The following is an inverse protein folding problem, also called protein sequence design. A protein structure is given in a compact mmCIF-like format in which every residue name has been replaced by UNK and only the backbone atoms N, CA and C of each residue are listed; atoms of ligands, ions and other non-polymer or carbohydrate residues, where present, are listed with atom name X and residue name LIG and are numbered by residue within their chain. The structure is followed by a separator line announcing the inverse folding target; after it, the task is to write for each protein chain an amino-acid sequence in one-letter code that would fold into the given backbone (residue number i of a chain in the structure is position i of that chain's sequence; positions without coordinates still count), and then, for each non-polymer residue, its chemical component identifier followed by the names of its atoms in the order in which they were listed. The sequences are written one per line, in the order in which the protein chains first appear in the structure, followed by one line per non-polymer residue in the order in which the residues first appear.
data_IF_817920869521
#
_entry.id   IF_817920869521
#
_cell.length_a   1.000
_cell.length_b   1.000
_cell.length_c   1.000
_cell.angle_alpha   90.00
_cell.angle_beta   90.00
_cell.angle_gamma   90.00
#
_symmetry.space_group_name_H-M   'P 1'
#
loop_
_entity.id
_entity.type
_entity.pdbx_description
1 polymer ?
#
# COMPACT_ATOMS: atom_id res chain seq x y z
N UNK A 1 -57.04 -10.27 -50.78
CA UNK A 1 -57.19 -9.46 -49.33
C UNK A 1 -57.50 -10.33 -48.35
N UNK A 2 -56.29 -10.51 -47.53
CA UNK A 2 -56.38 -11.16 -45.80
C UNK A 2 -57.43 -10.05 -45.51
N UNK A 3 -58.52 -9.82 -44.67
CA UNK A 3 -58.92 -9.13 -43.40
C UNK A 3 -59.06 -10.21 -42.57
N UNK A 4 -57.07 -10.18 -42.03
CA UNK A 4 -56.62 -10.40 -41.15
C UNK A 4 -57.11 -10.07 -40.20
N UNK A 5 -58.10 -10.91 -39.15
CA UNK A 5 -59.18 -10.46 -37.72
C UNK A 5 -58.15 -9.62 -36.42
N UNK A 6 -58.11 -8.13 -36.94
CA UNK A 6 -57.39 -7.14 -35.88
C UNK A 6 -57.36 -7.57 -34.34
N UNK A 7 -55.98 -8.04 -34.03
CA UNK A 7 -56.14 -8.16 -32.65
C UNK A 7 -56.23 -6.67 -31.63
N UNK A 8 -57.06 -6.83 -30.86
CA UNK A 8 -57.36 -5.89 -29.35
C UNK A 8 -56.08 -5.93 -28.83
N UNK A 9 -55.70 -4.61 -28.08
CA UNK A 9 -54.90 -4.40 -27.42
C UNK A 9 -53.94 -5.06 -26.55
N UNK A 10 -55.03 -6.20 -25.70
CA UNK A 10 -54.93 -7.05 -24.66
C UNK A 10 -54.21 -8.40 -25.37
N UNK A 11 -54.96 -8.28 -26.83
CA UNK A 11 -54.13 -9.75 -27.51
C UNK A 11 -52.90 -9.61 -27.92
N UNK A 12 -53.01 -8.45 -28.68
CA UNK A 12 -51.00 -7.77 -29.54
C UNK A 12 -50.35 -8.07 -28.19
N UNK A 13 -50.63 -7.34 -27.03
CA UNK A 13 -49.91 -7.07 -25.64
C UNK A 13 -48.99 -8.69 -25.00
N UNK A 14 -50.38 -9.46 -25.19
CA UNK A 14 -49.90 -10.92 -25.49
C UNK A 14 -49.39 -11.47 -26.00
N UNK A 15 -49.31 -11.39 -27.42
CA UNK A 15 -48.96 -11.91 -28.23
C UNK A 15 -47.24 -11.71 -28.90
N UNK A 16 -47.41 -9.75 -28.29
CA UNK A 16 -45.98 -9.13 -28.85
C UNK A 16 -45.47 -9.53 -27.25
N UNK A 17 -45.62 -10.10 -25.83
CA UNK A 17 -44.46 -10.08 -25.32
C UNK A 17 -44.15 -8.78 -24.47
N UNK A 18 -45.66 -7.73 -24.75
CA UNK A 18 -45.47 -6.15 -23.92
C UNK A 18 -46.49 -5.99 -22.86
N UNK A 19 -46.48 -5.07 -22.13
CA UNK A 19 -47.83 -4.59 -21.07
C UNK A 19 -48.69 -3.66 -21.98
N UNK A 20 -49.47 -3.66 -21.82
CA UNK A 20 -50.76 -2.81 -22.59
C UNK A 20 -50.05 -1.20 -22.71
N UNK A 21 -49.37 -0.94 -21.37
CA UNK A 21 -48.64 0.43 -21.19
C UNK A 21 -47.45 0.75 -22.17
N UNK A 22 -47.11 -0.41 -22.29
CA UNK A 22 -45.87 -0.36 -23.19
C UNK A 22 -46.30 0.06 -25.00
N UNK A 23 -47.22 -1.21 -25.24
CA UNK A 23 -47.62 -0.56 -26.70
C UNK A 23 -48.34 0.74 -26.53
N UNK A 24 -49.12 1.30 -25.70
CA UNK A 24 -49.53 2.73 -25.98
C UNK A 24 -48.18 3.81 -25.80
N UNK A 25 -47.42 3.96 -25.32
CA UNK A 25 -46.08 4.24 -25.39
C UNK A 25 -45.53 4.32 -27.06
N UNK A 26 -45.64 3.05 -27.10
CA UNK A 26 -44.47 2.82 -28.55
C UNK A 26 -45.72 2.94 -29.52
N UNK A 27 -46.95 3.46 -29.50
CA UNK A 27 -47.81 4.06 -30.26
C UNK A 27 -47.75 5.60 -30.14
N UNK A 28 -47.63 6.16 -29.43
CA UNK A 28 -47.39 7.92 -28.93
C UNK A 28 -45.75 8.11 -29.46
N UNK A 29 -45.16 7.16 -29.70
CA UNK A 29 -43.70 7.27 -29.92
C UNK A 29 -43.48 7.31 -31.14
N UNK A 30 -44.40 6.39 -31.92
CA UNK A 30 -44.53 5.99 -33.37
C UNK A 30 -43.64 4.59 -33.87
N UNK A 31 -43.28 3.90 -32.98
CA UNK A 31 -42.80 2.74 -32.93
C UNK A 31 -43.71 1.54 -33.88
N UNK A 32 -44.83 1.65 -32.85
CA UNK A 32 -45.95 1.13 -33.01
C UNK A 32 -47.53 1.51 -33.26
N UNK A 33 -47.89 1.95 -34.95
CA UNK A 33 -48.57 2.74 -34.94
C UNK A 33 -49.78 1.36 -34.88
N UNK A 34 -50.93 1.45 -34.06
CA UNK A 34 -52.35 0.42 -34.45
C UNK A 34 -52.47 0.97 -35.73
N UNK A 35 -53.42 -0.03 -36.47
CA UNK A 35 -54.33 -0.14 -37.59
C UNK A 35 -55.18 0.83 -37.91
N UNK A 36 -56.19 0.75 -36.40
CA UNK A 36 -57.74 1.64 -36.06
C UNK A 36 -57.05 1.87 -35.01
N UNK A 37 -57.71 3.25 -34.55
CA UNK A 37 -58.21 3.46 -33.25
C UNK A 37 -59.29 3.79 -33.02
N UNK A 38 -60.31 3.24 -32.53
CA UNK A 38 -61.80 3.41 -32.19
C UNK A 38 -62.51 5.11 -32.26
N UNK A 39 -63.18 6.05 -33.07
CA UNK A 39 -63.09 7.41 -32.76
C UNK A 39 -63.84 7.52 -31.36
N UNK A 40 -64.61 7.01 -31.20
CA UNK A 40 -65.21 7.04 -30.02
C UNK A 40 -65.09 6.60 -28.84
N UNK A 41 -64.31 4.97 -28.67
CA UNK A 41 -64.00 4.81 -27.57
C UNK A 41 -62.20 4.74 -27.02
N UNK A 42 -61.93 5.22 -28.34
CA UNK A 42 -60.17 5.31 -28.32
C UNK A 42 -59.20 3.84 -28.45
N UNK A 43 -60.55 2.77 -28.55
CA UNK A 43 -59.56 1.49 -28.20
C UNK A 43 -58.97 1.48 -29.75
N UNK A 44 -57.43 0.90 -29.41
CA UNK A 44 -56.58 0.64 -30.56
C UNK A 44 -56.77 -1.00 -30.79
N UNK A 45 -56.75 -1.09 -32.16
CA UNK A 45 -56.49 -2.52 -33.06
C UNK A 45 -55.41 -2.75 -33.59
N UNK A 46 -55.04 -3.92 -33.42
CA UNK A 46 -53.48 -4.14 -34.22
C UNK A 46 -53.78 -4.88 -35.50
N UNK A 47 -52.80 -5.15 -36.51
CA UNK A 47 -52.83 -6.42 -37.43
C UNK A 47 -51.87 -7.35 -36.89
N UNK A 48 -52.05 -8.57 -37.17
CA UNK A 48 -51.64 -9.94 -36.83
C UNK A 48 -49.78 -9.91 -37.53
N UNK A 49 -50.07 -9.12 -38.86
CA UNK A 49 -48.19 -9.00 -39.52
C UNK A 49 -47.60 -7.95 -38.12
N UNK A 50 -48.26 -7.23 -37.19
CA UNK A 50 -47.63 -5.92 -36.71
C UNK A 50 -46.87 -7.44 -35.55
N UNK A 51 -47.69 -7.92 -35.29
CA UNK A 51 -46.42 -9.11 -33.57
C UNK A 51 -45.02 -9.49 -33.81
N UNK A 52 -44.70 -9.34 -34.80
CA UNK A 52 -43.30 -9.47 -35.35
C UNK A 52 -42.21 -8.30 -34.72
N UNK A 53 -43.27 -7.20 -35.20
CA UNK A 53 -42.83 -5.81 -34.63
C UNK A 53 -42.58 -5.68 -33.44
N UNK A 54 -43.50 -5.90 -32.61
CA UNK A 54 -44.09 -5.93 -31.14
C UNK A 54 -42.94 -6.77 -30.68
N UNK A 55 -42.67 -8.25 -31.12
CA UNK A 55 -42.22 -9.05 -30.59
C UNK A 55 -40.34 -8.65 -30.25
N UNK A 56 -40.02 -8.00 -31.67
CA UNK A 56 -38.72 -7.13 -31.67
C UNK A 56 -38.48 -6.23 -30.87
N UNK A 57 -39.75 -5.14 -30.47
CA UNK A 57 -39.28 -4.04 -29.72
C UNK A 57 -39.09 -4.74 -27.73
N UNK A 58 -39.91 -5.98 -27.95
CA UNK A 58 -39.91 -6.10 -26.33
C UNK A 58 -38.37 -7.11 -26.10
N UNK A 59 -37.58 -7.46 -27.23
CA UNK A 59 -35.98 -8.22 -27.31
C UNK A 59 -35.22 -6.52 -26.81
N UNK A 60 -35.66 -5.84 -28.02
CA UNK A 60 -34.83 -4.65 -27.94
C UNK A 60 -34.68 -3.68 -26.51
N UNK A 61 -36.27 -4.01 -25.69
CA UNK A 61 -36.41 -3.31 -24.66
C UNK A 61 -35.94 -4.01 -23.53
N UNK A 62 -35.15 -5.82 -23.80
CA UNK A 62 -34.98 -6.17 -22.48
C UNK A 62 -33.15 -5.79 -22.29
N UNK A 63 -33.10 -5.42 -23.88
CA UNK A 63 -31.32 -4.77 -23.52
C UNK A 63 -31.26 -3.85 -23.29
N UNK A 64 -31.79 -3.14 -22.76
CA UNK A 64 -31.68 -1.89 -22.70
C UNK A 64 -31.48 -0.45 -23.52
N UNK A 65 -31.95 -1.10 -25.06
CA UNK A 65 -31.74 -0.55 -26.11
C UNK A 65 -32.34 1.32 -26.29
N UNK A 66 -31.42 2.23 -26.76
CA UNK A 66 -32.23 3.89 -25.94
C UNK A 66 -33.45 3.86 -27.37
N UNK A 67 -34.50 4.48 -26.90
CA UNK A 67 -35.79 4.47 -27.68
C UNK A 67 -35.32 5.27 -29.46
N UNK A 68 -34.27 6.07 -29.19
CA UNK A 68 -34.07 6.68 -30.68
C UNK A 68 -33.50 5.21 -31.85
N UNK A 69 -32.42 4.33 -31.01
CA UNK A 69 -31.95 3.37 -31.51
C UNK A 69 -33.16 2.11 -31.94
N UNK A 70 -34.11 2.04 -31.16
CA UNK A 70 -35.29 1.43 -31.56
C UNK A 70 -36.00 1.87 -32.88
N UNK A 71 -36.42 2.91 -32.77
CA UNK A 71 -36.61 3.47 -33.88
C UNK A 71 -35.97 3.31 -35.15
N UNK A 72 -34.77 3.85 -35.40
CA UNK A 72 -33.77 3.51 -36.61
C UNK A 72 -33.69 1.98 -36.70
N UNK A 73 -33.73 1.07 -35.69
CA UNK A 73 -34.08 -0.77 -36.18
C UNK A 73 -34.93 -1.03 -36.91
N UNK A 74 -36.05 -0.51 -36.33
CA UNK A 74 -37.53 -0.75 -36.97
C UNK A 74 -37.79 -0.17 -37.94
N UNK A 75 -37.43 0.60 -38.50
CA UNK A 75 -37.24 1.61 -39.77
C UNK A 75 -36.27 0.73 -40.63
N UNK A 76 -35.02 0.54 -40.00
CA UNK A 76 -34.38 -0.50 -41.06
C UNK A 76 -34.45 -2.12 -41.16
N UNK A 77 -35.51 -2.52 -40.68
CA UNK A 77 -35.74 -3.52 -40.25
C UNK A 77 -35.79 -4.87 -41.69
N UNK A 78 -35.86 -4.38 -42.92
CA UNK A 78 -35.29 -5.12 -44.11
C UNK A 78 -34.41 -5.26 -44.73
N UNK A 79 -33.43 -3.79 -44.08
CA UNK A 79 -31.73 -4.17 -44.48
C UNK A 79 -30.85 -4.85 -43.20
N UNK A 80 -30.73 -6.01 -43.79
CA UNK A 80 -29.61 -6.65 -42.66
C UNK A 80 -28.64 -6.08 -42.31
N UNK A 81 -27.75 -5.60 -43.28
CA UNK A 81 -26.84 -5.06 -42.90
C UNK A 81 -26.85 -3.56 -41.87
N UNK A 82 -27.89 -3.23 -42.22
CA UNK A 82 -28.00 -1.92 -41.49
C UNK A 82 -28.61 -2.33 -40.03
N UNK A 83 -29.44 -3.32 -39.79
CA UNK A 83 -29.65 -4.22 -39.02
C UNK A 83 -28.63 -4.62 -37.84
N UNK A 84 -27.55 -5.35 -39.10
CA UNK A 84 -26.13 -5.70 -37.72
C UNK A 84 -25.74 -4.63 -37.67
N UNK A 85 -25.28 -3.00 -37.81
CA UNK A 85 -24.62 -2.45 -37.39
C UNK A 85 -24.95 -1.29 -36.73
N UNK A 86 -26.45 -1.90 -36.25
CA UNK A 86 -26.88 -1.08 -35.32
C UNK A 86 -26.78 -1.84 -34.13
N UNK A 87 -27.48 -3.55 -34.23
CA UNK A 87 -26.69 -4.61 -32.99
C UNK A 87 -25.32 -4.17 -32.70
N UNK A 88 -24.65 -4.73 -33.27
CA UNK A 88 -22.78 -4.27 -33.36
C UNK A 88 -22.74 -2.97 -32.53
N UNK A 89 -23.03 -1.65 -32.81
CA UNK A 89 -22.92 -0.77 -32.05
C UNK A 89 -23.71 -0.85 -30.49
N UNK A 90 -24.83 -1.02 -30.32
CA UNK A 90 -25.49 -1.33 -28.77
C UNK A 90 -24.71 -2.27 -28.35
N UNK A 91 -24.32 -3.61 -28.98
CA UNK A 91 -23.74 -4.35 -27.95
C UNK A 91 -22.28 -3.78 -27.35
N UNK A 92 -21.29 -3.17 -28.55
CA UNK A 92 -19.83 -2.76 -27.94
C UNK A 92 -20.34 -1.37 -26.92
N UNK A 93 -21.26 -0.77 -26.86
CA UNK A 93 -21.71 0.67 -25.86
C UNK A 93 -22.11 -0.61 -24.31
N UNK A 94 -22.79 -1.70 -24.53
CA UNK A 94 -23.10 -2.52 -23.57
C UNK A 94 -22.18 -2.73 -22.56
N UNK A 95 -20.88 -3.82 -23.53
CA UNK A 95 -19.31 -4.04 -23.08
C UNK A 95 -18.55 -3.23 -22.78
N UNK A 96 -18.92 -1.90 -23.49
CA UNK A 96 -17.54 -0.51 -22.53
C UNK A 96 -18.50 -0.47 -21.36
N UNK A 97 -19.59 -0.24 -21.49
CA UNK A 97 -20.24 -0.17 -20.01
C UNK A 97 -20.25 -1.31 -18.81
N UNK A 98 -20.05 -2.41 -18.95
CA UNK A 98 -19.48 -3.20 -18.00
C UNK A 98 -18.67 -3.53 -17.95
N UNK A 99 -17.36 -2.98 -18.63
CA UNK A 99 -15.99 -2.81 -18.65
C UNK A 99 -15.69 -1.90 -17.65
N UNK A 100 -16.38 -0.75 -17.73
CA UNK A 100 -16.67 0.72 -16.99
C UNK A 100 -16.43 0.51 -15.48
N UNK A 101 -18.09 -0.38 -15.12
CA UNK A 101 -18.52 -1.04 -14.06
C UNK A 101 -17.67 -1.13 -13.26
N UNK A 102 -17.00 -2.41 -14.10
CA UNK A 102 -16.53 -3.27 -13.61
C UNK A 102 -14.95 -2.72 -12.68
N UNK A 103 -14.63 -1.75 -13.75
CA UNK A 103 -13.28 -0.62 -13.06
C UNK A 103 -13.59 -0.14 -11.71
N UNK A 104 -15.00 0.48 -11.61
CA UNK A 104 -14.99 1.26 -10.71
C UNK A 104 -15.96 0.60 -9.77
N UNK A 105 -16.29 -0.63 -9.87
CA UNK A 105 -16.51 -1.61 -8.95
C UNK A 105 -14.73 -2.35 -8.13
N UNK A 106 -13.62 -2.33 -9.32
CA UNK A 106 -12.78 -3.01 -8.38
C UNK A 106 -12.25 -1.30 -7.75
N UNK A 107 -12.34 -0.01 -8.14
CA UNK A 107 -11.59 0.59 -7.78
C UNK A 107 -12.32 0.99 -6.42
N UNK A 108 -13.31 0.52 -6.32
CA UNK A 108 -14.17 1.08 -5.16
C UNK A 108 -13.75 -0.78 -4.12
N UNK A 109 -13.98 -1.63 -4.17
CA UNK A 109 -13.26 -2.61 -3.86
C UNK A 109 -11.84 -2.14 -3.19
N UNK A 110 -11.04 -1.83 -4.43
CA UNK A 110 -9.15 -1.43 -3.85
C UNK A 110 -9.21 -0.75 -2.75
N UNK A 111 -9.84 0.43 -2.56
CA UNK A 111 -10.38 1.21 -1.75
C UNK A 111 -11.00 0.86 -0.39
N UNK A 112 -11.95 -0.07 -0.15
CA UNK A 112 -12.66 -0.67 0.55
C UNK A 112 -12.08 -1.94 1.12
N UNK A 113 -11.03 -2.37 0.46
CA UNK A 113 -10.19 -3.35 1.15
C UNK A 113 -8.67 -3.40 1.45
N UNK A 114 -8.75 -2.49 3.06
CA UNK A 114 -7.03 -2.33 3.83
C UNK A 114 -6.92 -3.52 4.14
N UNK A 115 -5.75 -4.24 2.88
CA UNK A 115 -5.61 -5.42 2.75
C UNK A 115 -4.54 -5.93 4.22
N UNK A 116 -5.41 -6.80 4.94
CA UNK A 116 -5.43 -6.69 6.51
C UNK A 116 -3.98 -7.41 6.17
N UNK A 117 -3.14 -7.19 7.34
CA UNK A 117 -1.63 -7.94 7.50
C UNK A 117 -1.81 -8.54 8.67
N UNK A 118 -2.23 -9.69 8.91
CA UNK A 118 -2.15 -10.71 10.06
C UNK A 118 -0.84 -11.82 9.93
N UNK A 119 -0.16 -11.55 11.21
CA UNK A 119 1.05 -12.65 11.34
C UNK A 119 1.21 -12.56 13.08
N UNK A 120 2.28 -13.52 13.64
CA UNK A 120 2.40 -14.02 15.39
C UNK A 120 4.05 -13.58 15.01
N UNK A 121 4.18 -12.94 16.14
CA UNK A 121 5.92 -12.91 16.67
C UNK A 121 6.16 -13.18 17.71
N UNK A 122 7.19 -13.67 18.67
CA UNK A 122 7.23 -13.77 19.90
C UNK A 122 7.31 -12.72 20.70
N UNK A 123 7.01 -12.88 21.84
CA UNK A 123 7.26 -11.77 23.07
C UNK A 123 8.40 -11.12 23.06
N UNK A 124 9.38 -12.16 23.04
CA UNK A 124 10.69 -12.03 23.60
C UNK A 124 11.57 -11.24 22.30
N UNK A 125 11.07 -11.91 21.21
CA UNK A 125 11.81 -11.38 19.74
C UNK A 125 11.29 -9.95 19.93
N UNK A 126 9.99 -9.63 19.81
CA UNK A 126 9.64 -8.16 19.65
C UNK A 126 10.36 -7.16 20.43
N UNK A 127 10.75 -8.05 21.85
CA UNK A 127 10.87 -7.25 22.88
C UNK A 127 12.60 -6.51 22.68
N UNK A 128 13.40 -7.75 21.97
CA UNK A 128 14.62 -7.78 21.58
C UNK A 128 14.69 -6.52 20.22
N UNK A 129 14.12 -6.92 19.45
CA UNK A 129 14.16 -5.97 18.11
C UNK A 129 13.22 -4.71 19.02
N UNK A 130 12.53 -4.04 19.74
CA UNK A 130 12.56 -2.91 20.27
C UNK A 130 13.57 -1.94 21.23
N UNK A 131 14.18 -2.95 21.73
CA UNK A 131 15.61 -2.64 22.78
C UNK A 131 16.89 -1.71 21.56
N UNK A 132 16.61 -3.04 20.31
CA UNK A 132 18.09 -3.19 19.47
C UNK A 132 17.31 -1.36 18.66
N UNK A 133 16.37 -0.54 18.14
CA UNK A 133 15.88 0.46 17.49
C UNK A 133 15.60 1.54 18.36
N UNK A 134 15.47 1.70 19.66
CA UNK A 134 14.57 3.04 20.01
C UNK A 134 15.41 3.87 20.02
N UNK A 135 17.13 3.46 21.08
CA UNK A 135 17.92 4.42 21.04
C UNK A 135 17.81 5.77 20.07
N UNK A 136 17.63 5.35 18.53
CA UNK A 136 18.08 6.10 17.43
C UNK A 136 16.48 6.93 17.19
N UNK A 137 15.59 6.83 17.53
CA UNK A 137 14.30 7.71 17.89
C UNK A 137 14.87 8.98 18.26
N UNK A 138 14.26 10.09 17.46
CA UNK A 138 14.54 11.73 17.92
C UNK A 138 14.52 12.31 19.28
N UNK A 139 15.24 12.69 20.18
CA UNK A 139 15.29 13.44 21.76
C UNK A 139 15.12 14.79 21.17
N UNK A 140 15.32 15.12 20.37
CA UNK A 140 14.72 16.12 19.86
C UNK A 140 14.64 17.24 18.28
N UNK A 141 13.19 16.83 17.76
CA UNK A 141 13.43 16.99 16.39
C UNK A 141 11.89 17.23 15.98
N UNK A 142 12.04 16.91 14.39
CA UNK A 142 10.28 16.83 14.00
C UNK A 142 9.33 15.58 14.59
N UNK A 143 8.04 15.82 14.49
CA UNK A 143 7.48 15.14 15.73
C UNK A 143 7.01 14.20 14.36
N UNK A 144 7.44 14.01 12.90
CA UNK A 144 7.13 13.06 11.97
C UNK A 144 7.81 11.81 11.87
N UNK A 145 8.88 11.84 12.94
CA UNK A 145 9.92 10.84 13.46
C UNK A 145 10.39 10.43 14.55
N UNK A 146 8.51 10.38 15.54
CA UNK A 146 9.02 10.47 16.73
C UNK A 146 7.93 8.82 16.75
N UNK A 147 8.45 7.89 16.38
CA UNK A 147 7.97 6.31 15.93
C UNK A 147 8.99 5.39 15.22
N UNK A 148 8.50 4.12 15.44
CA UNK A 148 9.30 3.27 15.12
C UNK A 148 8.73 2.58 13.85
N UNK A 149 9.17 2.31 12.72
CA UNK A 149 8.77 1.56 11.58
C UNK A 149 8.58 0.53 11.93
N UNK A 150 7.18 -0.37 11.49
CA UNK A 150 6.83 -1.54 11.41
C UNK A 150 6.76 -2.05 10.13
N UNK A 151 7.40 -3.25 9.76
CA UNK A 151 7.54 -3.27 8.47
C UNK A 151 7.54 -4.87 8.29
N UNK A 152 6.00 -5.52 7.83
CA UNK A 152 6.33 -7.14 7.69
C UNK A 152 6.32 -7.80 6.12
N UNK A 153 6.95 -8.70 5.89
CA UNK A 153 7.22 -9.03 4.80
C UNK A 153 6.47 -10.66 4.85
N UNK A 154 7.07 -11.49 4.43
CA UNK A 154 6.53 -13.12 3.76
C UNK A 154 7.00 -13.73 5.38
N UNK A 155 8.53 -13.52 5.82
CA UNK A 155 9.63 -13.69 6.74
C UNK A 155 9.51 -13.58 7.71
N UNK A 156 9.65 -12.27 8.42
CA UNK A 156 9.91 -10.86 9.08
C UNK A 156 9.29 -9.71 9.24
N UNK A 157 9.68 -9.41 10.71
CA UNK A 157 9.06 -8.30 11.32
C UNK A 157 10.21 -7.47 11.26
N UNK A 158 10.57 -6.72 10.40
CA UNK A 158 11.57 -5.72 10.62
C UNK A 158 10.99 -4.01 11.16
N UNK A 159 11.54 -4.11 12.27
CA UNK A 159 11.40 -2.22 13.50
C UNK A 159 12.45 -1.72 12.17
N UNK A 160 12.74 -0.06 12.36
CA UNK A 160 13.40 0.81 12.08
C UNK A 160 12.96 1.98 12.89
N UNK A 161 14.01 2.68 13.20
CA UNK A 161 14.09 3.88 14.33
C UNK A 161 15.52 5.35 13.42
N UNK A 162 14.97 6.22 13.38
CA UNK A 162 15.87 7.07 13.33
C UNK A 162 15.29 8.67 13.78
N UNK A 163 16.55 9.07 13.48
CA UNK A 163 16.32 10.45 14.11
C UNK A 163 17.06 11.49 12.83
N UNK A 164 17.16 11.31 11.56
CA UNK A 164 18.19 11.73 10.13
C UNK A 164 19.81 11.44 10.69
N UNK A 165 20.43 11.30 11.72
CA UNK A 165 21.84 11.60 11.68
C UNK A 165 22.07 9.98 12.03
N UNK A 166 21.26 9.36 12.46
CA UNK A 166 20.98 7.89 12.64
C UNK A 166 20.27 7.04 12.46
N UNK A 167 19.91 5.86 12.11
CA UNK A 167 19.43 5.07 12.15
C UNK A 167 19.43 3.62 12.81
N UNK A 168 18.35 2.73 13.06
CA UNK A 168 19.01 1.29 14.24
C UNK A 168 17.54 0.66 13.00
N UNK A 169 17.72 -0.73 12.79
CA UNK A 169 17.09 -1.26 12.57
C UNK A 169 17.14 -3.11 12.52
N UNK A 170 16.43 -3.88 13.41
CA UNK A 170 16.36 -4.79 13.53
C UNK A 170 15.17 -5.66 12.91
N UNK A 171 15.03 -7.12 12.18
CA UNK A 171 14.42 -7.84 11.63
C UNK A 171 14.31 -9.07 12.76
N UNK A 172 13.17 -10.01 13.26
CA UNK A 172 12.82 -10.66 13.46
C UNK A 172 11.93 -11.83 12.85
N UNK A 173 11.55 -12.96 12.92
CA UNK A 173 11.01 -13.86 12.10
C UNK A 173 9.67 -13.65 13.13
N UNK A 174 8.37 -13.87 11.93
CA UNK A 174 6.85 -13.83 12.23
C UNK A 174 6.91 -15.44 11.55
N UNK A 175 5.72 -15.82 11.74
CA UNK A 175 4.72 -16.80 11.56
C UNK A 175 3.28 -16.53 11.65
N UNK A 176 2.89 -17.58 10.51
CA UNK A 176 0.95 -17.45 10.65
C UNK A 176 1.01 -16.47 9.30
N UNK A 177 1.62 -15.81 8.68
CA UNK A 177 1.56 -14.78 7.76
C UNK A 177 0.66 -14.64 6.56
N UNK A 178 -0.55 -13.56 6.70
CA UNK A 178 -1.61 -13.45 5.57
C UNK A 178 -1.89 -11.67 5.41
N UNK A 179 -2.45 -11.74 4.07
CA UNK A 179 -2.52 -10.66 3.48
C UNK A 179 -1.76 -9.71 2.62
N UNK A 180 -1.08 -8.62 2.57
CA UNK A 180 -0.35 -8.24 1.71
C UNK A 180 1.30 -7.80 2.76
N UNK A 181 2.46 -7.52 2.06
CA UNK A 181 3.46 -6.84 3.39
C UNK A 181 2.13 -5.74 3.69
N UNK A 182 3.12 -5.63 5.16
CA UNK A 182 2.21 -4.27 6.23
C UNK A 182 3.42 -3.76 6.52
N UNK A 183 2.70 -2.34 6.62
CA UNK A 183 3.70 -1.18 6.49
C UNK A 183 3.23 -0.16 7.93
N UNK A 184 3.64 0.20 9.13
CA UNK A 184 2.85 1.04 9.87
C UNK A 184 3.49 1.44 10.97
N UNK A 185 4.27 2.94 10.97
CA UNK A 185 4.49 3.77 12.09
C UNK A 185 4.27 3.89 13.49
N UNK A 186 4.68 3.20 14.29
CA UNK A 186 4.14 2.98 15.80
C UNK A 186 5.00 3.85 16.60
N UNK A 187 3.85 4.77 17.54
CA UNK A 187 3.89 5.85 17.89
C UNK A 187 5.37 5.84 19.14
N UNK A 188 6.33 6.91 19.37
CA UNK A 188 6.78 6.39 20.85
C UNK A 188 6.28 5.62 22.04
N UNK A 189 5.12 6.76 22.38
CA UNK A 189 4.32 6.51 23.55
C UNK A 189 3.90 5.17 23.60
N UNK A 190 3.23 4.22 22.68
CA UNK A 190 2.79 2.52 23.00
C UNK A 190 4.31 1.72 22.89
N UNK A 191 5.46 2.79 22.68
CA UNK A 191 6.45 0.99 22.86
C UNK A 191 6.54 0.66 23.74
N UNK A 192 6.48 1.33 24.82
CA UNK A 192 6.62 0.96 26.43
C UNK A 192 5.39 0.00 26.47
N UNK A 193 4.27 0.16 26.78
CA UNK A 193 3.31 -0.86 26.40
C UNK A 193 2.68 -2.40 25.68
N UNK A 194 3.95 -1.99 24.57
CA UNK A 194 4.20 -3.36 23.78
C UNK A 194 5.00 -4.15 23.97
N UNK A 195 6.46 -3.15 24.55
CA UNK A 195 6.90 -4.31 25.68
C UNK A 195 6.44 -4.92 26.87
N UNK A 196 5.46 -4.48 27.30
CA UNK A 196 4.77 -4.90 28.49
C UNK A 196 4.14 -6.23 28.50
N UNK A 197 3.93 -6.52 26.71
CA UNK A 197 3.28 -7.38 26.60
C UNK A 197 3.92 -9.00 27.08
N UNK A 198 2.85 -9.53 27.85
CA UNK A 198 3.08 -11.45 28.43
C UNK A 198 2.57 -12.36 27.71
N UNK A 199 1.80 -11.81 26.94
CA UNK A 199 1.05 -13.11 25.63
C UNK A 199 2.62 -13.76 25.07
N UNK A 200 2.50 -15.25 24.52
CA UNK A 200 3.78 -15.29 23.38
C UNK A 200 2.56 -16.80 22.78
N UNK A 201 2.72 -16.83 21.99
CA UNK A 201 3.05 -15.65 20.69
C UNK A 201 1.98 -14.53 20.64
N UNK A 202 2.31 -13.41 20.48
CA UNK A 202 1.43 -12.35 20.20
C UNK A 202 0.79 -12.20 18.89
N UNK A 203 -0.21 -12.39 18.53
CA UNK A 203 -1.10 -12.54 17.81
C UNK A 203 -1.24 -10.45 17.12
N UNK A 204 -0.72 -10.19 15.66
CA UNK A 204 -1.00 -9.14 15.53
C UNK A 204 -1.55 -8.96 14.16
N UNK A 205 -1.91 -7.56 14.26
CA UNK A 205 -2.94 -7.21 12.83
C UNK A 205 -2.41 -6.10 12.39
N UNK A 206 -2.06 -5.66 11.27
CA UNK A 206 -2.13 -4.31 10.28
C UNK A 206 -3.57 -4.32 9.62
N UNK A 207 -3.93 -3.19 9.93
CA UNK A 207 -5.64 -2.75 9.35
C UNK A 207 -5.45 -1.29 8.95
N UNK A 208 -5.26 -0.85 7.59
CA UNK A 208 -4.61 0.32 7.53
C UNK A 208 -4.11 0.91 8.73
N UNK A 209 -3.72 2.26 8.95
CA UNK A 209 -3.26 2.96 9.99
C UNK A 209 -3.55 2.41 11.73
N UNK A 210 -4.77 1.28 11.50
CA UNK A 210 -4.44 0.41 12.69
C UNK A 210 -3.79 -0.70 13.08
N UNK A 211 -3.01 -0.68 14.03
CA UNK A 211 -2.38 -2.53 14.65
C UNK A 211 -2.97 -2.82 16.26
N UNK A 212 -3.36 -3.58 16.07
CA UNK A 212 -3.81 -4.61 17.00
C UNK A 212 -2.89 -5.77 17.23
N UNK A 213 -2.57 -5.63 18.51
CA UNK A 213 -1.51 -6.43 19.25
C UNK A 213 -1.53 -7.13 19.93
N UNK A 214 -2.10 -8.24 20.05
CA UNK A 214 -2.92 -9.05 21.46
C UNK A 214 -3.89 -8.63 21.83
N UNK A 215 -3.90 -7.98 22.71
CA UNK A 215 -5.39 -6.83 23.45
C UNK A 215 -4.70 -5.33 23.08
N UNK A 216 -3.69 -5.01 22.76
CA UNK A 216 -3.53 -3.48 22.62
C UNK A 216 -4.22 -3.41 21.16
N UNK A 217 -4.57 -2.30 20.56
CA UNK A 217 -5.26 -1.56 19.42
C UNK A 217 -4.60 -0.28 19.80
N UNK A 218 -3.59 0.56 18.92
CA UNK A 218 -3.13 1.49 18.75
C UNK A 218 -2.96 2.01 16.45
N UNK A 219 -3.31 3.27 17.04
CA UNK A 219 -2.80 3.94 15.64
C UNK A 219 -2.01 4.49 15.40
N UNK A 220 -1.21 4.20 13.80
CA UNK A 220 -0.18 4.46 13.09
C UNK A 220 0.40 5.85 13.44
N UNK A 221 1.62 6.05 13.64
CA UNK A 221 1.75 7.58 13.83
C UNK A 221 1.68 8.71 12.35
N UNK A 222 1.24 9.70 12.13
CA UNK A 222 0.68 10.40 10.96
C UNK A 222 2.18 10.87 9.99
N UNK A 223 2.21 10.87 9.20
CA UNK A 223 3.27 11.03 7.83
C UNK A 223 4.03 10.20 7.52
N UNK A 224 5.07 10.21 6.66
CA UNK A 224 5.69 9.31 5.53
C UNK A 224 7.00 9.09 6.50
N UNK A 225 6.98 8.05 6.48
CA UNK A 225 8.33 7.58 7.07
C UNK A 225 9.64 7.36 5.62
N UNK A 226 10.70 7.86 6.25
CA UNK A 226 11.53 7.60 5.43
C UNK A 226 12.50 6.85 4.42
N UNK A 227 12.66 6.51 3.07
CA UNK A 227 12.42 5.39 2.72
C UNK A 227 13.99 4.73 2.73
N UNK A 228 14.79 4.37 4.21
CA UNK A 228 15.52 3.76 4.69
C UNK A 228 15.92 2.86 3.85
N UNK A 229 15.58 1.88 3.46
CA UNK A 229 16.75 1.25 2.20
C UNK A 229 17.78 2.06 1.44
N UNK A 230 17.54 2.85 0.89
CA UNK A 230 18.29 4.02 0.15
C UNK A 230 19.30 4.30 1.10
N UNK A 231 19.20 4.37 2.62
CA UNK A 231 20.52 4.67 3.30
C UNK A 231 21.38 3.33 3.54
N UNK A 232 20.64 2.34 3.89
CA UNK A 232 21.25 0.57 3.93
C UNK A 232 21.95 0.25 2.98
N UNK A 233 21.41 0.79 1.33
CA UNK A 233 22.27 0.06 0.46
C UNK A 233 23.60 1.28 -0.02
N UNK A 234 23.56 2.28 0.35
CA UNK A 234 24.65 2.83 0.17
C UNK A 234 26.12 2.98 1.77
N UNK A 235 25.65 2.01 1.96
CA UNK A 235 26.74 1.53 3.44
C UNK A 235 27.70 0.23 3.01
N UNK A 236 28.96 0.90 3.12
CA UNK A 236 29.93 -0.35 2.07
C UNK A 236 30.96 -0.23 3.02
N UNK A 237 32.01 -0.57 2.06
CA UNK A 237 33.54 -0.50 2.71
C UNK A 237 33.89 -1.56 3.48
N UNK A 238 35.37 -1.18 4.21
CA UNK A 238 36.01 -2.16 4.65
C UNK A 238 35.57 -2.48 6.08
N UNK A 239 35.37 -4.15 5.93
CA UNK A 239 35.00 -4.55 7.34
C UNK A 239 36.06 -4.79 8.23
N UNK A 240 35.72 -3.78 9.69
CA UNK A 240 36.70 -3.90 10.82
C UNK A 240 36.23 -4.77 11.63
N UNK A 241 36.72 -5.97 12.30
CA UNK A 241 36.07 -6.69 13.49
C UNK A 241 36.34 -5.66 14.60
N UNK A 242 35.42 -5.40 15.56
CA UNK A 242 35.83 -4.88 16.87
C UNK A 242 35.11 -5.32 17.93
N UNK A 243 36.18 -5.68 19.29
CA UNK A 243 35.19 -5.40 20.80
C UNK A 243 34.83 -4.17 20.77
N UNK A 244 33.22 -4.48 21.47
CA UNK A 244 32.67 -3.82 21.87
C UNK A 244 33.15 -2.71 23.11
N UNK A 245 33.46 -3.92 23.97
CA UNK A 245 34.28 -3.04 25.55
C UNK A 245 35.36 -2.52 25.00
N UNK A 246 36.44 -2.97 24.00
CA UNK A 246 37.59 -2.23 23.70
C UNK A 246 37.83 -0.81 23.14
N UNK A 247 36.48 -0.79 22.19
CA UNK A 247 36.06 0.58 21.52
C UNK A 247 35.40 1.48 22.46
N UNK A 248 34.53 0.41 23.60
CA UNK A 248 34.31 1.77 24.09
C UNK A 248 35.44 2.70 25.29
N UNK A 249 36.05 1.61 25.54
CA UNK A 249 37.24 2.14 26.28
C UNK A 249 37.99 3.45 25.31
N UNK A 250 38.44 3.05 24.02
CA UNK A 250 38.49 3.87 22.89
C UNK A 250 38.57 5.28 22.96
N UNK A 251 36.89 5.27 23.04
CA UNK A 251 35.65 6.35 22.82
C UNK A 251 35.94 7.29 24.19
N UNK A 252 36.19 6.40 25.42
CA UNK A 252 36.15 6.84 26.25
C UNK A 252 37.51 8.12 26.72
N UNK A 253 38.39 7.47 26.42
CA UNK A 253 39.67 8.01 26.24
C UNK A 253 40.40 8.94 25.17
N UNK A 254 40.27 8.39 24.06
CA UNK A 254 40.31 9.05 23.11
C UNK A 254 39.88 10.77 22.93
N UNK A 255 40.39 11.38 21.94
CA UNK A 255 39.91 12.53 21.52
C UNK A 255 38.75 12.76 20.91
N UNK A 256 37.87 13.79 21.36
CA UNK A 256 36.85 14.78 21.26
C UNK A 256 36.83 15.72 20.37
N UNK A 257 35.84 15.85 19.20
CA UNK A 257 35.80 17.49 18.80
C UNK A 257 34.27 17.86 18.52
N UNK A 258 34.79 19.18 18.73
CA UNK A 258 33.21 20.04 18.75
C UNK A 258 33.12 20.71 17.65
N UNK A 259 32.05 19.93 16.69
CA UNK A 259 31.37 20.56 14.74
C UNK A 259 30.39 21.78 14.98
N UNK A 260 29.79 22.35 14.93
CA UNK A 260 29.28 23.32 15.04
C UNK A 260 27.78 22.81 14.76
N UNK A 261 27.75 21.87 13.08
CA UNK A 261 26.53 21.17 12.54
C UNK A 261 26.11 19.63 13.17
N UNK A 262 27.21 19.41 13.95
CA UNK A 262 26.85 17.94 14.63
C UNK A 262 26.51 17.97 16.09
N UNK A 263 25.50 17.17 16.25
CA UNK A 263 24.47 16.71 17.85
C UNK A 263 25.52 16.55 18.82
N UNK A 264 26.56 17.17 18.82
CA UNK A 264 27.12 16.97 20.01
C UNK A 264 28.99 16.54 19.81
N UNK A 265 29.27 15.73 21.05
CA UNK A 265 30.81 15.47 20.61
C UNK A 265 31.17 14.29 19.24
N UNK A 266 31.78 14.88 18.64
CA UNK A 266 32.72 13.88 17.55
C UNK A 266 33.84 13.41 18.13
N UNK A 267 33.68 11.48 17.31
CA UNK A 267 34.51 10.79 17.51
C UNK A 267 35.33 10.56 15.98
N UNK A 268 36.76 10.82 15.73
CA UNK A 268 37.46 10.47 14.93
C UNK A 268 37.80 9.53 14.41
N UNK A 269 37.50 8.35 13.86
CA UNK A 269 37.94 6.95 13.93
C UNK A 269 39.12 6.85 12.56
N UNK A 270 40.32 6.02 13.04
CA UNK A 270 41.11 6.08 12.13
C UNK A 270 41.68 4.65 12.08
N UNK A 271 42.63 4.05 10.91
CA UNK A 271 43.04 2.63 11.05
C UNK A 271 44.53 2.88 11.09
N UNK A 272 45.25 2.15 12.34
CA UNK A 272 46.32 2.22 12.11
C UNK A 272 47.43 1.19 11.19
N UNK A 273 48.66 0.98 10.86
CA UNK A 273 49.38 0.83 9.82
C UNK A 273 49.32 -1.07 9.66
N UNK A 274 48.34 -1.29 10.67
CA UNK A 274 48.27 -2.92 10.87
C UNK A 274 46.44 -3.20 10.53
N UNK A 275 46.12 -2.18 10.12
CA UNK A 275 44.33 -2.15 9.76
C UNK A 275 43.38 -2.12 11.08
N UNK A 276 44.00 -1.94 12.28
CA UNK A 276 43.33 -1.97 13.67
C UNK A 276 42.35 -0.44 13.87
N UNK A 277 41.37 -0.30 14.04
CA UNK A 277 40.66 0.84 14.89
C UNK A 277 41.29 1.48 15.76
N UNK A 278 41.41 3.18 15.35
CA UNK A 278 42.33 3.67 16.57
C UNK A 278 41.12 5.16 16.80
N UNK A 279 40.31 5.51 17.39
CA UNK A 279 40.22 6.89 17.27
C UNK A 279 41.03 7.77 17.78
N UNK A 280 41.41 8.97 16.81
CA UNK A 280 42.95 9.52 16.23
C UNK A 280 42.37 11.15 16.40
N UNK A 281 43.10 12.45 15.86
CA UNK A 281 43.00 13.36 16.15
C UNK A 281 42.74 13.19 14.16
N UNK A 282 41.39 14.35 13.99
CA UNK A 282 40.94 14.59 12.77
C UNK A 282 42.17 14.86 11.57
N UNK A 283 43.44 16.00 12.34
CA UNK A 283 44.40 16.06 11.22
C UNK A 283 45.43 14.92 11.12
N UNK A 284 44.95 13.69 11.60
CA UNK A 284 45.96 12.54 11.46
C UNK A 284 45.74 11.65 10.11
N UNK A 285 46.89 11.80 9.08
CA UNK A 285 47.30 11.15 7.96
C UNK A 285 46.70 9.81 7.73
N UNK A 286 45.86 9.78 6.67
CA UNK A 286 45.42 8.44 5.97
C UNK A 286 43.92 8.71 6.13
N UNK A 287 42.80 7.36 6.45
CA UNK A 287 41.88 7.14 6.50
C UNK A 287 41.47 7.74 7.60
N UNK A 288 40.32 8.61 7.99
CA UNK A 288 39.51 8.84 8.93
C UNK A 288 38.38 9.51 9.09
N UNK A 289 37.31 8.69 9.59
CA UNK A 289 35.86 8.78 9.55
C UNK A 289 35.67 9.13 10.76
N UNK A 290 34.20 10.09 10.48
CA UNK A 290 34.22 11.29 11.72
C UNK A 290 32.86 10.90 12.07
N UNK A 291 32.12 10.68 13.36
CA UNK A 291 31.11 10.36 13.91
C UNK A 291 30.89 11.31 15.06
N UNK A 292 29.21 11.12 15.24
CA UNK A 292 28.83 11.52 16.76
C UNK A 292 29.02 10.64 17.68
N UNK A 293 30.25 10.87 18.54
CA UNK A 293 30.38 9.95 19.49
C UNK A 293 29.16 9.32 20.38
N UNK A 294 28.14 10.39 20.93
CA UNK A 294 27.32 9.84 21.22
C UNK A 294 26.41 8.97 20.63
N UNK A 295 26.39 8.59 19.66
CA UNK A 295 25.18 7.95 18.60
C UNK A 295 26.33 6.83 18.58
N UNK A 296 27.48 6.96 18.48
CA UNK A 296 28.33 5.53 18.74
C UNK A 296 28.22 4.94 19.79
N UNK A 297 28.22 5.24 21.01
CA UNK A 297 28.13 4.94 22.19
C UNK A 297 26.79 3.81 21.97
N UNK A 298 25.78 4.69 22.20
CA UNK A 298 24.29 3.91 22.23
C UNK A 298 23.65 3.50 21.14
N UNK A 299 24.78 2.79 20.04
CA UNK A 299 24.65 1.62 19.09
C UNK A 299 25.34 0.42 19.32
N UNK A 300 26.51 1.12 20.34
CA UNK A 300 27.54 -0.26 21.04
C UNK A 300 26.75 -0.42 22.44
N UNK A 301 25.56 0.38 22.82
CA UNK A 301 25.10 -0.24 24.30
C UNK A 301 23.88 -0.75 23.83
N UNK A 302 23.21 -0.78 22.81
CA UNK A 302 22.38 -1.49 21.89
C UNK A 302 22.76 -2.66 21.31
N UNK A 303 23.84 -2.86 21.11
CA UNK A 303 24.81 -4.37 20.37
C UNK A 303 24.79 -5.53 21.74
N UNK A 304 24.38 -6.04 21.76
CA UNK A 304 24.66 -7.30 22.47
C UNK A 304 26.76 -7.41 22.67
N UNK A 305 26.91 -7.80 24.23
CA UNK A 305 28.52 -7.45 24.36
C UNK A 305 29.46 -8.44 23.71
N UNK A 306 30.32 -7.89 23.06
CA UNK A 306 31.26 -8.74 22.78
C UNK A 306 31.52 -8.25 21.20
N UNK A 307 31.96 -8.94 20.22
CA UNK A 307 32.63 -8.52 18.83
C UNK A 307 31.73 -8.37 17.56
N UNK A 308 31.56 -7.21 16.94
CA UNK A 308 30.90 -5.95 16.34
C UNK A 308 31.97 -6.03 14.87
N UNK A 309 31.20 -5.51 13.69
CA UNK A 309 31.64 -5.30 12.74
C UNK A 309 31.44 -4.23 12.54
N UNK A 310 32.53 -3.36 12.10
CA UNK A 310 32.70 -1.80 11.43
C UNK A 310 32.85 -1.82 10.19
N UNK A 311 31.66 -1.43 9.07
CA UNK A 311 31.78 -0.99 8.33
C UNK A 311 32.12 0.34 7.73
N UNK A 312 33.31 0.55 7.34
CA UNK A 312 34.00 2.37 7.18
C UNK A 312 34.31 1.91 5.69
N UNK A 313 33.62 3.30 5.06
CA UNK A 313 33.95 3.70 3.48
C UNK A 313 34.36 4.65 3.23
N UNK A 314 35.28 5.34 4.35
CA UNK A 314 35.85 6.57 4.35
C UNK A 314 34.90 7.84 4.84
N UNK A 315 35.50 8.87 4.56
CA UNK A 315 35.07 10.20 5.40
C UNK A 315 33.70 10.54 5.73
N UNK A 316 33.22 10.88 4.15
CA UNK A 316 32.19 11.24 4.01
C UNK A 316 30.86 10.09 3.44
N UNK A 317 30.92 8.94 3.68
CA UNK A 317 29.76 7.69 4.11
C UNK A 317 29.41 7.19 5.14
N UNK A 318 28.74 7.05 5.30
CA UNK A 318 28.01 6.49 6.26
C UNK A 318 28.79 5.27 7.02
N UNK A 319 28.91 5.22 8.40
CA UNK A 319 29.61 4.10 9.10
C UNK A 319 28.16 3.37 9.24
N UNK A 320 28.22 1.97 9.29
CA UNK A 320 27.52 0.84 10.11
C UNK A 320 27.99 0.01 10.92
N UNK A 321 27.46 -0.05 12.05
CA UNK A 321 27.73 -1.27 13.36
C UNK A 321 26.72 -2.50 12.78
N UNK A 322 27.55 -3.51 12.84
CA UNK A 322 26.69 -4.97 12.87
C UNK A 322 27.65 -5.64 13.45
N UNK A 323 25.87 -6.61 13.96
CA UNK A 323 26.31 -8.10 14.97
C UNK A 323 27.14 -9.49 13.68
N UNK A 324 27.74 -10.08 14.00
CA UNK A 324 28.34 -11.00 13.31
C UNK A 324 26.76 -12.20 13.23
N UNK A 325 26.78 -12.47 14.30
CA UNK A 325 25.49 -13.85 14.34
C UNK A 325 24.19 -13.30 14.74
N UNK A 326 23.71 -11.96 14.19
CA UNK A 326 22.88 -11.63 13.91
C UNK A 326 22.34 -10.31 12.59
N UNK A 327 22.65 -10.68 11.52
CA UNK A 327 22.71 -9.81 10.61
C UNK A 327 20.67 -8.72 10.08
N UNK A 328 20.28 -9.40 10.58
CA UNK A 328 19.03 -8.81 10.99
C UNK A 328 19.07 -7.13 11.77
N UNK A 329 20.11 -7.44 12.74
CA UNK A 329 20.11 -6.12 13.72
C UNK A 329 21.47 -5.06 13.52
N UNK A 330 21.35 -3.80 12.77
CA UNK A 330 22.54 -3.27 12.59
C UNK A 330 22.29 -1.62 12.77
N UNK A 331 23.25 -0.86 13.22
CA UNK A 331 22.96 0.78 13.16
C UNK A 331 23.76 1.36 12.52
N UNK A 332 22.84 2.31 11.79
CA UNK A 332 24.24 3.18 10.27
C UNK A 332 24.36 5.02 11.27
N UNK A 333 25.14 5.26 10.70
CA UNK A 333 25.43 6.53 11.70
C UNK A 333 25.66 7.35 11.05
N UNK A 334 25.50 8.61 10.50
CA UNK A 334 25.52 9.86 9.53
C UNK A 334 26.77 10.29 9.61
N UNK A 335 28.27 10.38 8.61
CA UNK A 335 29.31 11.02 8.85
C UNK A 335 29.18 12.24 8.58
N UNK A 336 30.12 13.00 9.99
CA UNK A 336 30.35 14.14 10.54
C UNK A 336 31.29 15.03 9.56
N UNK A 337 31.25 16.11 8.61
CA UNK A 337 32.17 16.68 8.09
C UNK A 337 33.06 17.08 9.08
N UNK A 338 34.38 17.05 8.89
CA UNK A 338 35.50 17.90 9.61
C UNK A 338 35.86 18.98 9.10
N UNK A 339 36.31 19.89 9.65
CA UNK A 339 36.65 21.07 9.19
C UNK A 339 37.86 21.06 8.09
#
# INVERSE_FOLDING_TARGET
MYDGELLGIGEMARAGGLPVSALRFYDGAGLLVPRRVDPRSGYRRYGRDQVPVARLLARLRRVGMPLAEMRALVAARHDRALVGALVAGHLARLEAGLADARRELESVMSETDPAVTAFRVTAADLRHALDAVRFALPTAGPADLDAVLFEVDDERLTLVATDRYRMAVSAVPVTGRSGPAGRLPVPRAELDRIAALAADPLDARIDGDVLHLADLTLTAHPGDYPAYRMVVGSVGGQRIPVDAGELRAMLADGPVHTVPEAQGPVAALGLDPAGALRVVDPTTPGFVAAVNRGYLLDALDAAPAGQLVLDLDGPLHPLAVRHPTDPGTYSVLMPVRLP
#
